data_IF_462124738967
#
_entry.id   IF_462124738967
#
_cell.length_a   1.000
_cell.length_b   1.000
_cell.length_c   1.000
_cell.angle_alpha   90.00
_cell.angle_beta   90.00
_cell.angle_gamma   90.00
#
_symmetry.space_group_name_H-M   'P 1'
#
loop_
_entity.id
_entity.type
_entity.pdbx_description
1 polymer ?
#
# COMPACT_ATOMS: atom_id res chain seq x y z
N UNK A 1 -9.22 2.59 -4.27
CA UNK A 1 -9.10 3.17 -5.27
C UNK A 1 -7.84 2.14 -5.61
N UNK A 2 -7.41 2.15 -6.82
CA UNK A 2 -5.98 1.66 -7.77
C UNK A 2 -5.71 2.64 -8.46
N UNK A 3 -4.17 2.70 -8.22
CA UNK A 3 -3.00 3.97 -8.42
C UNK A 3 -1.71 2.82 -9.03
N UNK A 4 -0.76 3.94 -9.88
CA UNK A 4 0.31 3.24 -10.05
C UNK A 4 0.87 3.02 -11.32
N UNK A 5 1.81 1.70 -11.20
CA UNK A 5 1.76 1.00 -12.86
C UNK A 5 0.83 0.07 -13.33
N UNK A 6 -0.07 0.55 -13.97
CA UNK A 6 -1.05 -0.29 -14.03
C UNK A 6 -1.00 -0.54 -15.75
N UNK A 7 -0.65 0.17 -16.38
CA UNK A 7 -0.78 0.10 -17.68
C UNK A 7 -0.84 -0.99 -18.05
N UNK A 8 0.43 -1.77 -17.96
CA UNK A 8 1.01 -3.07 -18.92
C UNK A 8 0.52 -4.39 -17.69
N UNK A 9 -0.41 -3.89 -16.70
CA UNK A 9 -1.08 -5.74 -15.98
C UNK A 9 -2.17 -5.90 -16.80
N UNK A 10 -1.93 -7.36 -17.41
CA UNK A 10 -3.18 -8.30 -17.80
C UNK A 10 -4.18 -8.07 -17.09
N UNK A 11 -5.43 -8.04 -17.81
CA UNK A 11 -6.35 -8.05 -17.01
C UNK A 11 -7.28 -8.47 -15.77
N UNK A 12 -6.62 -9.72 -16.07
CA UNK A 12 -6.41 -10.98 -14.77
C UNK A 12 -5.83 -10.03 -13.60
N UNK A 13 -5.48 -9.61 -13.30
CA UNK A 13 -4.57 -8.72 -12.13
C UNK A 13 -5.46 -7.74 -12.04
N UNK A 14 -5.91 -6.74 -12.82
CA UNK A 14 -6.59 -5.69 -12.51
C UNK A 14 -7.61 -5.89 -11.51
N UNK A 15 -8.62 -6.76 -12.32
CA UNK A 15 -9.82 -7.41 -11.73
C UNK A 15 -9.10 -7.53 -9.83
N UNK A 16 -8.01 -8.27 -9.61
CA UNK A 16 -7.75 -9.04 -8.88
C UNK A 16 -7.34 -7.43 -7.37
N UNK A 17 -6.70 -6.92 -7.96
CA UNK A 17 -6.34 -5.57 -7.37
C UNK A 17 -7.79 -4.62 -7.39
N UNK A 18 -8.88 -4.56 -8.01
CA UNK A 18 -9.74 -3.58 -7.87
C UNK A 18 -10.69 -4.32 -6.49
N UNK A 19 -10.47 -5.65 -5.94
CA UNK A 19 -11.05 -6.70 -5.36
C UNK A 19 -10.56 -6.67 -4.01
N UNK A 20 -9.63 -6.21 -3.99
CA UNK A 20 -8.38 -5.42 -2.52
C UNK A 20 -9.55 -3.74 -1.88
N UNK A 21 -9.41 -3.37 -2.69
CA UNK A 21 -10.31 -2.01 -2.07
C UNK A 21 -11.48 -2.58 -1.23
N UNK A 22 -12.50 -3.39 -0.91
CA UNK A 22 -13.63 -3.61 -0.85
C UNK A 22 -13.56 -4.37 0.61
N UNK A 23 -12.40 -4.65 1.20
CA UNK A 23 -12.36 -5.68 2.39
C UNK A 23 -11.75 -3.92 3.65
N UNK A 24 -13.28 -4.62 4.87
CA UNK A 24 -12.49 -3.92 5.80
C UNK A 24 -12.04 -4.94 6.62
N UNK A 25 -10.86 -4.69 7.42
CA UNK A 25 -10.29 -5.79 8.35
C UNK A 25 -11.20 -6.00 9.80
N UNK A 26 -11.50 -6.51 9.63
CA UNK A 26 -12.34 -7.11 10.89
C UNK A 26 -11.35 -7.69 12.01
N UNK A 27 -10.11 -7.25 11.84
CA UNK A 27 -8.72 -7.53 12.62
C UNK A 27 -8.60 -6.29 13.52
N UNK A 28 -8.24 -6.26 15.38
CA UNK A 28 -7.83 -5.31 15.77
C UNK A 28 -6.28 -5.02 15.08
N UNK A 29 -5.83 -6.18 14.38
CA UNK A 29 -4.45 -5.51 13.24
C UNK A 29 -4.89 -4.52 12.15
N UNK A 30 -3.35 -4.26 11.72
CA UNK A 30 -3.72 -2.95 10.85
C UNK A 30 -3.93 -3.86 9.37
N UNK A 31 -3.68 -5.03 9.15
CA UNK A 31 -3.91 -5.85 7.91
C UNK A 31 -4.27 -7.27 8.19
N UNK A 32 -5.06 -7.77 8.02
CA UNK A 32 -5.89 -9.06 7.69
C UNK A 32 -4.90 -10.19 7.37
N UNK A 33 -4.23 -11.56 7.98
CA UNK A 33 -3.61 -12.76 7.42
C UNK A 33 -3.88 -12.83 5.93
N UNK A 34 -4.99 -12.83 5.31
CA UNK A 34 -5.99 -13.37 3.78
C UNK A 34 -5.17 -12.22 3.20
N UNK A 35 -5.37 -10.67 3.58
CA UNK A 35 -5.41 -9.68 2.76
C UNK A 35 -3.66 -9.74 2.82
N UNK A 36 -2.46 -10.08 3.56
CA UNK A 36 -1.10 -10.35 3.67
C UNK A 36 -0.81 -11.20 2.50
N UNK A 37 -1.67 -12.29 2.37
CA UNK A 37 -1.33 -13.56 2.01
C UNK A 37 -1.56 -13.27 -0.15
N UNK A 38 -3.22 -12.53 0.10
CA UNK A 38 -3.33 -11.85 -1.48
C UNK A 38 -2.01 -10.80 -1.39
N UNK A 39 -1.83 -9.99 -0.98
CA UNK A 39 -0.88 -8.70 -1.63
C UNK A 39 0.48 -9.76 -1.99
N UNK A 40 0.92 -10.47 -1.10
CA UNK A 40 2.47 -11.84 -1.55
C UNK A 40 1.96 -11.90 -2.70
N UNK A 41 1.02 -12.61 -2.94
CA UNK A 41 0.64 -13.78 -4.02
C UNK A 41 0.44 -12.52 -5.02
N UNK A 42 -0.19 -11.50 -4.88
CA UNK A 42 -0.22 -11.09 -6.57
C UNK A 42 1.33 -10.30 -6.90
N UNK A 43 2.22 -9.94 -5.56
CA UNK A 43 3.25 -9.29 -6.00
C UNK A 43 4.12 -9.78 -6.83
N UNK A 44 4.06 -11.59 -6.18
CA UNK A 44 4.85 -12.02 -6.52
C UNK A 44 4.59 -12.53 -7.83
N UNK A 45 3.40 -12.85 -8.37
CA UNK A 45 2.82 -12.87 -9.85
C UNK A 45 2.89 -12.32 -10.65
N UNK A 46 2.84 -10.84 -10.35
CA UNK A 46 3.28 -9.86 -11.17
C UNK A 46 4.57 -9.24 -11.41
N UNK A 47 5.45 -9.90 -10.67
CA UNK A 47 6.77 -9.11 -10.22
C UNK A 47 6.85 -7.34 -10.12
N UNK A 48 6.04 -7.09 -9.43
CA UNK A 48 5.94 -5.55 -8.78
C UNK A 48 5.74 -5.68 -7.41
N UNK A 49 5.93 -4.82 -6.50
CA UNK A 49 5.53 -4.37 -5.63
C UNK A 49 4.05 -3.90 -5.50
N UNK A 50 3.76 -4.45 -4.36
CA UNK A 50 2.10 -4.22 -4.05
C UNK A 50 2.14 -2.46 -2.53
N UNK A 51 1.43 -2.08 -2.82
CA UNK A 51 1.54 -0.95 -1.52
C UNK A 51 -0.17 -1.02 -1.28
N UNK A 52 -0.56 -0.33 0.27
CA UNK A 52 -2.29 -0.39 0.47
C UNK A 52 -1.65 0.68 1.82
N UNK A 53 -2.52 1.91 0.73
CA UNK A 53 -2.69 2.87 2.36
C UNK A 53 -3.90 2.82 2.90
N UNK A 54 -3.84 2.55 4.26
CA UNK A 54 -4.89 2.21 5.23
C UNK A 54 -4.93 3.70 6.32
N UNK A 55 -5.87 3.77 6.49
CA UNK A 55 -6.71 5.07 7.53
C UNK A 55 -6.40 4.40 9.21
N UNK A 56 -6.76 5.19 10.04
CA UNK A 56 -7.14 4.15 11.45
C UNK A 56 -8.21 3.78 11.57
N UNK A 57 -9.16 3.51 10.40
CA UNK A 57 -10.11 2.44 10.33
C UNK A 57 -10.27 1.19 9.98
N UNK A 58 -9.11 0.89 9.86
CA UNK A 58 -8.34 -0.02 8.96
C UNK A 58 -8.91 -0.07 7.68
N UNK A 59 -9.23 0.87 6.90
CA UNK A 59 -10.03 0.61 5.48
C UNK A 59 -8.81 1.32 4.48
N UNK A 60 -8.82 1.08 3.87
CA UNK A 60 -8.00 1.01 2.12
C UNK A 60 -8.22 1.70 1.79
N UNK A 61 -7.45 2.74 1.94
CA UNK A 61 -8.46 4.23 0.64
C UNK A 61 -7.35 3.96 -0.70
N UNK A 62 -5.78 3.56 -0.55
CA UNK A 62 -5.38 3.12 -2.03
C UNK A 62 -4.83 1.98 -2.19
N UNK A 63 -4.69 0.88 -3.24
CA UNK A 63 -4.37 -0.25 -3.54
C UNK A 63 -3.20 0.01 -4.59
N UNK A 64 -1.64 0.64 -4.08
CA UNK A 64 -0.70 0.65 -5.32
C UNK A 64 -0.08 -0.14 -5.58
N UNK A 65 0.21 -0.21 -7.16
CA UNK A 65 1.24 -1.15 -7.94
C UNK A 65 2.48 -0.60 -7.96
N UNK A 66 3.68 -0.81 -7.63
CA UNK A 66 4.97 -0.52 -8.24
C UNK A 66 4.99 -0.87 -8.80
N UNK A 67 6.85 -1.05 -9.56
CA UNK A 67 7.47 -1.44 -10.03
C UNK A 67 8.21 -2.56 -9.17
N UNK A 68 9.17 -3.38 -9.18
CA UNK A 68 10.43 -4.19 -8.77
C UNK A 68 10.67 -3.42 -7.64
N UNK A 69 11.01 -1.97 -7.44
CA UNK A 69 11.63 -1.80 -6.73
C UNK A 69 11.06 -0.75 -6.06
N UNK A 70 9.62 0.38 -6.13
CA UNK A 70 9.80 0.94 -5.82
C UNK A 70 7.72 0.91 -5.57
N UNK A 71 7.20 2.34 -5.08
CA UNK A 71 5.53 2.03 -4.87
C UNK A 71 5.24 3.65 -4.86
N UNK A 72 4.49 4.13 -5.80
CA UNK A 72 4.51 5.39 -5.73
C UNK A 72 2.88 6.12 -4.97
N UNK A 73 3.50 6.43 -4.18
CA UNK A 73 1.86 7.05 -3.44
C UNK A 73 1.80 8.69 -3.73
N UNK A 74 0.00 8.61 -4.35
CA UNK A 74 -0.41 9.58 -4.74
C UNK A 74 -0.18 10.86 -3.69
N UNK A 75 -1.23 11.97 -4.48
CA UNK A 75 -0.77 13.26 -3.57
C UNK A 75 -2.45 12.97 -2.96
N UNK A 76 -1.91 13.06 -1.54
CA UNK A 76 -3.11 12.85 -0.43
C UNK A 76 -3.84 14.28 0.06
N UNK A 77 -4.56 14.58 -1.01
CA UNK A 77 -5.39 15.87 -0.48
C UNK A 77 -6.22 15.66 -0.03
N UNK A 78 -6.96 14.52 -0.48
CA UNK A 78 -8.18 13.95 0.91
C UNK A 78 -7.78 14.01 2.42
N UNK A 79 -6.23 13.91 2.51
CA UNK A 79 -5.93 13.19 4.13
C UNK A 79 -5.24 14.68 4.26
N UNK A 80 -5.82 15.95 5.22
CA UNK A 80 -4.80 17.02 5.32
C UNK A 80 -4.19 17.05 6.07
N UNK A 81 -2.60 17.50 5.65
CA UNK A 81 -1.42 17.48 6.52
C UNK A 81 -1.40 18.36 7.68
N UNK A 82 -2.19 17.83 8.95
CA UNK A 82 -2.27 19.00 10.08
C UNK A 82 -1.07 19.59 10.52
N UNK A 83 -0.64 20.90 11.12
CA UNK A 83 1.02 20.86 12.23
C UNK A 83 0.53 20.10 13.63
N UNK A 84 1.88 19.66 13.48
CA UNK A 84 1.76 18.73 14.79
C UNK A 84 1.05 16.91 14.67
N UNK A 85 0.40 16.89 14.07
CA UNK A 85 -0.23 15.70 13.77
C UNK A 85 0.36 14.66 12.49
N UNK A 86 0.18 13.50 12.65
CA UNK A 86 0.26 12.27 11.55
C UNK A 86 -0.81 12.69 10.41
N UNK A 87 -0.42 12.10 9.73
CA UNK A 87 -1.63 11.96 8.33
C UNK A 87 -2.78 11.34 8.66
N UNK A 88 -2.78 10.43 9.75
CA UNK A 88 -3.78 9.00 9.80
C UNK A 88 -4.16 8.10 8.84
N UNK A 89 -2.65 7.83 8.18
CA UNK A 89 -2.53 6.53 7.40
C UNK A 89 -1.42 5.50 7.86
N UNK A 90 -1.63 4.70 7.18
CA UNK A 90 -0.41 3.63 7.47
C UNK A 90 0.06 2.92 6.27
N UNK A 91 0.88 2.54 5.34
CA UNK A 91 1.58 2.77 4.05
C UNK A 91 2.14 1.45 4.59
N UNK A 92 1.60 -0.12 4.03
CA UNK A 92 1.81 -1.59 3.85
C UNK A 92 2.22 -1.89 2.49
N UNK A 93 3.48 -2.39 1.93
CA UNK A 93 4.06 -2.68 1.00
C UNK A 93 4.75 -4.34 0.90
N UNK A 94 4.89 -4.40 -0.02
CA UNK A 94 5.51 -5.95 -0.28
C UNK A 94 7.24 -5.13 -1.45
N UNK A 95 8.08 -6.07 -0.73
CA UNK A 95 9.90 -6.20 -0.81
C UNK A 95 9.27 -7.48 -1.93
N UNK A 96 9.95 -7.28 -3.11
CA UNK A 96 10.06 -8.79 -3.62
C UNK A 96 11.67 -9.40 -3.54
N UNK A 97 12.61 -8.77 -3.27
CA UNK A 97 13.89 -9.68 -2.98
C UNK A 97 14.62 -9.58 -1.22
N UNK A 98 13.54 -9.59 -0.27
CA UNK A 98 13.59 -9.80 0.83
C UNK A 98 14.83 -8.68 1.59
N UNK A 99 14.35 -7.05 0.64
CA UNK A 99 15.35 -6.64 1.18
C UNK A 99 14.55 -6.09 2.80
N UNK A 100 15.42 -5.22 3.39
CA UNK A 100 15.28 -4.17 4.64
C UNK A 100 14.53 -3.30 4.21
N UNK A 101 13.78 -2.27 5.17
CA UNK A 101 13.19 -1.19 4.72
C UNK A 101 14.40 -0.36 4.24
N UNK A 102 14.11 0.30 2.46
CA UNK A 102 15.39 1.24 2.57
C UNK A 102 15.22 2.84 2.65
N UNK A 103 16.64 3.31 2.21
CA UNK A 103 16.54 4.80 3.38
C UNK A 103 15.67 6.06 2.49
N UNK A 104 14.59 5.27 0.79
CA UNK A 104 13.57 5.43 0.67
C UNK A 104 12.52 5.88 1.22
N UNK A 105 11.93 4.45 1.63
CA UNK A 105 10.86 3.94 2.69
C UNK A 105 11.48 5.29 4.03
N UNK A 106 12.06 4.96 4.47
CA UNK A 106 12.01 5.97 6.05
C UNK A 106 11.70 7.04 5.40
N UNK A 107 12.30 7.83 4.53
CA UNK A 107 12.47 9.21 4.01
C UNK A 107 10.75 9.10 4.02
N UNK A 108 10.22 8.65 2.79
CA UNK A 108 8.63 8.58 2.65
C UNK A 108 7.64 8.43 3.95
N UNK A 109 8.18 7.92 5.26
CA UNK A 109 7.56 7.37 6.29
C UNK A 109 7.66 9.08 6.49
N UNK A 110 8.73 9.69 6.83
CA UNK A 110 8.66 11.16 7.31
C UNK A 110 8.29 11.72 6.73
N UNK A 111 8.80 12.23 5.25
CA UNK A 111 7.57 13.00 4.36
C UNK A 111 6.55 13.27 4.77
N UNK A 112 5.55 11.86 4.50
CA UNK A 112 4.42 11.93 4.73
C UNK A 112 3.70 11.67 6.12
N UNK A 113 4.39 11.36 7.06
CA UNK A 113 3.95 12.09 8.30
C UNK A 113 3.40 10.36 8.73
N UNK A 114 3.69 9.41 8.38
CA UNK A 114 3.55 8.22 8.85
C UNK A 114 3.70 7.21 10.13
N UNK A 115 3.68 6.68 10.92
CA UNK A 115 3.85 6.20 12.34
C UNK A 115 5.02 4.82 11.46
N UNK A 116 6.30 4.81 11.76
CA UNK A 116 7.05 3.79 11.49
C UNK A 116 6.09 2.37 11.99
N UNK A 117 6.85 1.12 11.17
CA UNK A 117 6.17 -0.07 11.21
C UNK A 117 6.75 -0.48 12.79
#
# INVERSE_FOLDING_TARGET
MLYGYTENLKAKFLKRFEKLDKRKSKSTAIISNDLIKNITSLSYETGQQVGLLIDRNNTIQYVLVGTNKEVIIPKLHRFALVPGKLRGLRLVHTHLYNEELTDDDFTDLVLLRLPPP
#
